data_IF_660009784720
#
_entry.id   IF_660009784720
#
_cell.length_a   1.000
_cell.length_b   1.000
_cell.length_c   1.000
_cell.angle_alpha   90.00
_cell.angle_beta   90.00
_cell.angle_gamma   90.00
#
_symmetry.space_group_name_H-M   'P 1'
#
loop_
_entity.id
_entity.type
_entity.pdbx_description
1 polymer ?
#
# COMPACT_ATOMS: atom_id res chain seq x y z
N UNK A 1 -19.90 8.06 -7.96
CA UNK A 1 -20.18 8.69 -8.25
C UNK A 1 -21.09 9.30 -7.10
N UNK A 2 -20.93 9.34 -7.21
CA UNK A 2 -21.74 9.57 -7.08
C UNK A 2 -21.67 10.45 -6.69
N UNK A 3 -22.06 11.13 -7.26
CA UNK A 3 -22.58 11.79 -7.07
C UNK A 3 -22.15 12.01 -8.40
N UNK A 4 -21.95 11.73 -9.24
CA UNK A 4 -22.11 12.31 -9.45
C UNK A 4 -23.44 11.69 -10.41
N UNK A 5 -23.44 12.05 -10.54
CA UNK A 5 -24.44 12.10 -10.93
C UNK A 5 -24.51 13.10 -10.99
N UNK A 6 -24.93 13.88 -11.37
CA UNK A 6 -25.05 14.50 -11.83
C UNK A 6 -24.89 15.38 -12.38
N UNK A 7 -24.76 15.17 -13.47
CA UNK A 7 -25.11 15.26 -14.24
C UNK A 7 -24.62 15.06 -15.14
N UNK A 8 -25.17 15.86 -15.93
CA UNK A 8 -25.29 15.85 -16.72
C UNK A 8 -24.97 16.60 -17.88
N UNK A 9 -25.67 17.39 -18.22
CA UNK A 9 -24.99 18.65 -18.34
C UNK A 9 -24.47 19.07 -18.62
N UNK A 10 -23.82 18.86 -19.25
CA UNK A 10 -23.06 18.44 -19.09
C UNK A 10 -22.51 17.22 -19.13
N UNK A 11 -22.93 17.15 -20.05
CA UNK A 11 -21.77 15.65 -20.51
C UNK A 11 -20.66 15.93 -20.26
N UNK A 12 -20.04 17.16 -20.94
CA UNK A 12 -18.75 17.05 -21.47
C UNK A 12 -17.80 17.68 -20.25
N UNK A 13 -18.93 18.56 -19.59
CA UNK A 13 -18.61 18.79 -17.98
C UNK A 13 -18.39 17.61 -17.05
N UNK A 14 -19.08 16.75 -17.26
CA UNK A 14 -18.86 15.16 -16.54
C UNK A 14 -18.07 14.49 -17.10
N UNK A 15 -17.60 15.06 -18.20
CA UNK A 15 -16.27 13.81 -18.61
C UNK A 15 -15.29 14.22 -17.87
N UNK A 16 -15.14 15.52 -17.96
CA UNK A 16 -13.74 16.60 -17.53
C UNK A 16 -13.57 16.51 -15.78
N UNK A 17 -14.87 16.22 -15.36
CA UNK A 17 -15.29 16.21 -13.87
C UNK A 17 -14.46 14.88 -13.56
N UNK A 18 -14.84 13.99 -13.91
CA UNK A 18 -14.72 12.59 -13.81
C UNK A 18 -13.51 12.78 -13.92
N UNK A 19 -12.60 12.82 -14.70
CA UNK A 19 -10.97 13.03 -14.77
C UNK A 19 -10.57 13.54 -13.35
N UNK A 20 -11.10 14.72 -12.95
CA UNK A 20 -10.35 15.13 -11.73
C UNK A 20 -10.82 14.46 -10.71
N UNK A 21 -12.27 13.97 -10.76
CA UNK A 21 -12.47 13.41 -9.54
C UNK A 21 -12.03 11.72 -9.33
N UNK A 22 -11.78 11.27 -10.91
CA UNK A 22 -10.61 9.65 -10.38
C UNK A 22 -9.54 10.36 -9.80
N UNK A 23 -8.74 11.10 -10.06
CA UNK A 23 -7.71 11.52 -9.35
C UNK A 23 -7.97 11.72 -7.95
N UNK A 24 -8.63 12.66 -8.05
CA UNK A 24 -8.82 12.86 -6.17
C UNK A 24 -9.26 11.64 -5.84
N UNK A 25 -10.34 10.50 -6.11
CA UNK A 25 -10.41 9.03 -5.76
C UNK A 25 -9.05 8.59 -5.31
N UNK A 26 -8.26 8.44 -6.91
CA UNK A 26 -7.05 7.65 -6.45
C UNK A 26 -6.19 8.13 -5.45
N UNK A 27 -5.88 9.19 -5.39
CA UNK A 27 -5.48 9.85 -4.30
C UNK A 27 -5.27 9.55 -2.99
N UNK A 28 -6.66 9.35 -2.65
CA UNK A 28 -7.37 9.23 -1.80
C UNK A 28 -7.62 7.82 -0.60
N UNK A 29 -7.26 6.77 -1.79
CA UNK A 29 -7.45 6.02 -2.28
C UNK A 29 -5.84 5.39 -1.87
N UNK A 30 -5.02 5.64 -2.20
CA UNK A 30 -3.96 5.04 -1.94
C UNK A 30 -3.49 5.78 -0.62
N UNK A 31 -3.76 6.87 0.05
CA UNK A 31 -3.40 7.51 1.25
C UNK A 31 -3.97 6.02 2.39
N UNK A 32 -5.32 6.31 2.00
CA UNK A 32 -6.44 5.23 2.91
C UNK A 32 -5.54 3.96 3.09
N UNK A 33 -5.29 3.21 1.93
CA UNK A 33 -4.76 1.90 1.62
C UNK A 33 -3.19 1.95 2.47
N UNK A 34 -2.54 2.56 2.26
CA UNK A 34 -1.44 3.20 2.78
C UNK A 34 -1.42 3.07 4.06
N UNK A 35 -1.96 3.64 4.92
CA UNK A 35 -2.37 3.69 6.87
C UNK A 35 -2.70 2.16 7.21
N UNK A 36 -3.35 1.65 5.99
CA UNK A 36 -3.69 0.16 6.18
C UNK A 36 -2.66 -0.92 6.35
N UNK A 37 -1.62 -0.48 5.51
CA UNK A 37 -0.17 -1.36 5.33
C UNK A 37 -0.71 -2.34 4.38
N UNK A 38 -0.78 -1.47 3.16
CA UNK A 38 -0.78 -2.25 1.51
C UNK A 38 0.47 -2.05 1.29
N UNK A 39 0.95 -2.89 0.04
CA UNK A 39 1.77 -2.69 -0.66
C UNK A 39 1.25 -1.87 -2.37
N UNK A 40 2.54 -1.85 -2.53
CA UNK A 40 1.87 -0.62 -4.05
C UNK A 40 1.10 -1.47 -4.76
N UNK A 41 1.77 -2.88 -5.03
CA UNK A 41 1.50 -4.10 -5.88
C UNK A 41 0.15 -4.03 -5.51
N UNK A 42 -0.44 -4.54 -4.70
CA UNK A 42 -2.22 -4.45 -3.86
C UNK A 42 -3.11 -3.51 -4.19
N UNK A 43 -2.14 -1.61 -3.83
CA UNK A 43 -2.95 -0.84 -4.22
C UNK A 43 -3.02 -0.60 -5.72
N UNK A 44 -2.15 -0.73 -6.35
CA UNK A 44 -2.09 -0.64 -8.38
C UNK A 44 -3.19 -1.57 -8.28
N UNK A 45 -3.69 -2.68 -8.30
CA UNK A 45 -4.66 -3.76 -8.02
C UNK A 45 -6.22 -3.68 -7.38
N UNK A 46 -5.88 -2.70 -6.86
CA UNK A 46 -7.34 -2.29 -6.17
C UNK A 46 -7.90 -0.91 -6.60
N UNK A 47 -6.52 0.15 -7.39
CA UNK A 47 -7.28 0.90 -8.17
C UNK A 47 -8.10 0.96 -9.62
N UNK A 48 -7.65 -0.86 -10.53
CA UNK A 48 -7.61 -1.38 -11.27
C UNK A 48 -9.01 -1.72 -11.14
N UNK A 49 -9.34 -2.48 -9.98
CA UNK A 49 -11.35 -3.23 -9.96
C UNK A 49 -12.14 -1.77 -9.86
N UNK A 50 -11.49 -0.25 -9.44
CA UNK A 50 -12.17 0.63 -9.42
C UNK A 50 -12.39 1.58 -10.50
N UNK A 51 -11.60 1.05 -12.16
CA UNK A 51 -11.65 1.96 -12.91
C UNK A 51 -10.74 2.75 -13.18
N UNK A 52 -9.60 2.78 -12.20
CA UNK A 52 -9.00 3.59 -12.61
C UNK A 52 -7.67 3.58 -13.71
N UNK A 53 -7.20 3.99 -14.76
CA UNK A 53 -6.32 3.54 -15.22
C UNK A 53 -5.16 3.45 -14.77
N UNK A 54 -4.38 2.38 -15.82
CA UNK A 54 -3.14 2.04 -15.43
C UNK A 54 -1.93 3.23 -15.58
N UNK A 55 -2.15 3.98 -16.14
CA UNK A 55 -1.06 5.13 -16.33
C UNK A 55 -1.31 5.92 -15.35
N UNK A 56 -2.51 6.26 -14.55
CA UNK A 56 -3.21 7.04 -13.64
C UNK A 56 -2.24 6.24 -12.36
N UNK A 57 -2.61 4.90 -12.27
CA UNK A 57 -2.22 4.38 -11.17
C UNK A 57 -0.70 4.77 -10.61
N UNK A 58 0.08 4.11 -11.71
CA UNK A 58 1.68 4.29 -11.55
C UNK A 58 1.81 5.37 -11.28
N UNK A 59 1.38 6.70 -12.38
CA UNK A 59 1.49 8.04 -12.30
C UNK A 59 1.63 8.72 -10.43
N UNK A 60 0.66 8.40 -9.76
CA UNK A 60 -0.04 8.58 -8.43
C UNK A 60 1.06 7.90 -7.74
N UNK A 61 1.05 6.28 -7.84
CA UNK A 61 1.98 5.74 -6.95
C UNK A 61 3.64 6.14 -6.49
N UNK A 62 3.86 6.55 -8.14
CA UNK A 62 5.40 7.03 -8.24
C UNK A 62 5.77 7.82 -7.42
N UNK A 63 4.50 8.79 -7.13
CA UNK A 63 4.60 10.06 -6.55
C UNK A 63 4.27 9.58 -4.65
N UNK A 64 3.96 8.72 -4.59
CA UNK A 64 3.48 8.84 -3.20
C UNK A 64 4.61 8.44 -2.35
N UNK A 65 5.37 9.19 -1.31
CA UNK A 65 6.07 8.85 -0.52
C UNK A 65 6.01 7.87 0.42
N UNK A 66 5.06 7.43 0.37
CA UNK A 66 5.37 6.06 1.65
C UNK A 66 5.94 4.86 0.47
N UNK A 67 6.53 4.15 1.34
CA UNK A 67 7.59 3.52 0.65
C UNK A 67 6.88 1.65 1.30
N UNK A 68 7.13 0.34 0.18
CA UNK A 68 6.75 -0.35 0.54
C UNK A 68 7.32 -1.01 1.80
N UNK A 69 8.37 -0.58 2.43
CA UNK A 69 8.87 -1.40 3.57
C UNK A 69 8.12 -0.15 4.83
N UNK A 70 8.14 1.01 4.81
CA UNK A 70 6.82 1.77 6.00
C UNK A 70 5.71 0.62 5.65
N UNK A 71 4.98 0.40 4.35
CA UNK A 71 3.81 -0.58 4.43
C UNK A 71 4.00 -1.53 5.03
N UNK A 72 4.99 -2.39 4.88
CA UNK A 72 5.52 -3.41 5.52
C UNK A 72 5.44 -3.45 6.88
N UNK A 73 6.02 -2.44 7.40
CA UNK A 73 6.01 -2.36 8.77
C UNK A 73 4.95 -2.05 9.52
N UNK A 74 3.89 -1.44 8.76
CA UNK A 74 2.26 -1.46 9.18
C UNK A 74 1.88 -3.01 9.58
N UNK A 75 2.02 -3.43 8.10
CA UNK A 75 1.60 -4.98 8.29
C UNK A 75 1.92 -5.87 9.43
N UNK A 76 3.23 -5.80 9.81
CA UNK A 76 4.06 -6.64 10.14
C UNK A 76 3.84 -6.48 11.62
N UNK A 77 3.51 -4.88 11.88
CA UNK A 77 3.13 -4.63 13.61
C UNK A 77 1.78 -5.11 14.09
N UNK A 78 0.40 -4.78 12.98
CA UNK A 78 -0.83 -5.45 13.11
C UNK A 78 -0.70 -6.87 13.23
N UNK A 79 0.25 -7.41 12.39
CA UNK A 79 -0.06 -9.04 12.95
C UNK A 79 1.12 -9.44 13.88
N UNK A 80 1.64 -8.57 14.16
CA UNK A 80 2.94 -8.95 15.52
C UNK A 80 3.75 -10.06 14.55
N UNK A 81 4.52 -9.38 13.55
CA UNK A 81 5.22 -10.32 13.10
C UNK A 81 6.63 -9.51 12.71
N UNK A 82 8.19 -10.55 12.81
CA UNK A 82 9.21 -9.59 12.45
C UNK A 82 9.38 -9.14 13.99
N UNK A 83 10.13 -7.57 14.21
CA UNK A 83 10.42 -6.99 15.67
C UNK A 83 9.15 -7.01 16.70
N UNK A 84 7.90 -6.89 16.14
CA UNK A 84 6.22 -6.96 16.81
C UNK A 84 6.03 -8.41 17.27
N UNK A 85 7.24 -9.21 16.82
CA UNK A 85 6.81 -10.80 17.74
C UNK A 85 7.11 -11.08 18.78
N UNK A 86 5.64 -11.84 19.28
CA UNK A 86 6.02 -12.24 20.94
C UNK A 86 6.25 -13.61 20.85
N UNK A 87 7.59 -14.27 21.70
CA UNK A 87 8.28 -15.36 21.40
C UNK A 87 9.42 -15.55 20.70
N UNK A 88 9.96 -16.29 20.33
CA UNK A 88 11.32 -16.86 19.72
C UNK A 88 11.01 -16.66 18.18
N UNK A 89 11.86 -16.38 17.65
CA UNK A 89 12.23 -15.89 16.08
C UNK A 89 12.42 -17.19 15.69
N UNK A 90 12.10 -18.66 15.63
CA UNK A 90 12.29 -19.51 14.77
C UNK A 90 12.64 -19.48 13.65
N UNK A 91 13.44 -20.00 13.06
CA UNK A 91 13.37 -20.52 11.54
C UNK A 91 11.75 -20.44 10.54
N UNK A 92 11.30 -21.45 10.96
CA UNK A 92 9.90 -21.96 10.55
C UNK A 92 8.85 -20.71 10.76
N UNK A 93 8.85 -20.16 11.79
CA UNK A 93 8.07 -19.19 12.17
C UNK A 93 8.22 -17.69 11.25
N UNK A 94 9.71 -17.64 11.05
CA UNK A 94 9.98 -16.60 10.21
C UNK A 94 9.97 -16.89 8.72
N UNK A 95 9.66 -18.00 8.59
CA UNK A 95 8.96 -18.34 7.13
C UNK A 95 8.03 -18.15 6.50
N UNK A 96 7.12 -18.30 7.12
CA UNK A 96 5.49 -18.39 7.61
C UNK A 96 5.02 -16.62 7.38
N UNK A 97 5.88 -16.19 8.07
CA UNK A 97 5.94 -14.47 8.51
C UNK A 97 6.20 -13.85 6.78
N UNK A 98 7.18 -14.30 6.33
CA UNK A 98 7.77 -13.74 5.29
C UNK A 98 6.85 -14.15 4.11
N UNK A 99 6.16 -15.57 4.19
CA UNK A 99 5.33 -15.91 2.79
C UNK A 99 3.71 -15.05 3.26
N UNK A 100 3.48 -15.24 4.41
CA UNK A 100 2.36 -13.76 4.51
C UNK A 100 2.89 -12.67 3.89
N UNK A 101 3.28 -11.68 4.11
CA UNK A 101 4.04 -10.64 3.62
C UNK A 101 4.10 -10.81 2.07
N UNK A 102 4.66 -11.52 1.21
CA UNK A 102 4.75 -11.42 0.10
C UNK A 102 3.61 -12.05 -0.80
N UNK A 103 2.49 -12.76 0.23
CA UNK A 103 1.39 -12.77 -0.36
C UNK A 103 0.05 -11.59 -0.50
N UNK A 104 0.21 -10.62 0.34
CA UNK A 104 0.53 -9.35 0.58
C UNK A 104 0.38 -8.25 -0.49
N UNK A 105 1.70 -9.14 -1.20
CA UNK A 105 2.02 -8.36 -2.63
C UNK A 105 3.66 -7.33 -2.40
N UNK A 106 4.14 -7.88 -0.76
CA UNK A 106 5.21 -7.12 -1.06
C UNK A 106 6.70 -8.01 -1.78
N UNK A 107 7.96 -7.83 -1.80
CA UNK A 107 9.07 -7.94 -2.58
C UNK A 107 9.29 -9.26 -1.26
N UNK A 108 9.75 -10.32 -1.87
CA UNK A 108 10.83 -11.25 -0.94
C UNK A 108 11.98 -10.31 -0.08
N UNK A 109 12.50 -9.31 -0.61
CA UNK A 109 13.76 -8.46 -0.02
C UNK A 109 12.77 -7.41 0.93
N UNK A 110 11.48 -6.85 1.06
CA UNK A 110 10.79 -6.36 2.01
C UNK A 110 10.78 -7.17 2.72
N UNK A 111 10.03 -8.32 2.70
CA UNK A 111 9.54 -9.26 3.75
C UNK A 111 10.63 -9.79 4.54
N UNK A 112 11.89 -10.00 4.13
CA UNK A 112 12.41 -10.46 4.62
C UNK A 112 13.65 -9.36 5.77
N UNK A 113 13.42 -8.19 4.98
CA UNK A 113 13.91 -6.96 5.92
C UNK A 113 12.92 -6.88 7.37
N UNK A 114 12.09 -7.01 6.92
CA UNK A 114 11.76 -6.87 8.11
C UNK A 114 11.37 -8.03 9.06
N UNK A 115 10.77 -9.14 8.81
CA UNK A 115 10.61 -10.42 9.49
C UNK A 115 12.11 -10.56 10.20
N UNK A 116 12.95 -10.53 9.73
CA UNK A 116 14.43 -10.34 10.41
C UNK A 116 15.18 -9.70 11.03
N UNK A 117 14.31 -8.37 11.17
CA UNK A 117 14.53 -7.58 11.61
C UNK A 117 14.56 -7.94 13.43
N UNK A 118 16.09 -7.70 14.42
CA UNK A 118 15.91 -7.50 15.74
C UNK A 118 15.30 -6.28 16.46
N UNK A 119 15.66 -5.13 15.68
CA UNK A 119 15.30 -3.50 16.44
C UNK A 119 14.39 -3.04 15.64
N UNK A 120 13.40 -2.91 16.54
CA UNK A 120 12.22 -2.01 15.36
C UNK A 120 12.41 -0.46 15.15
N UNK A 121 13.10 -0.50 15.83
CA UNK A 121 13.49 1.49 16.00
C UNK A 121 14.16 1.87 15.00
N UNK A 122 15.20 0.76 15.04
CA UNK A 122 16.08 0.84 13.93
C UNK A 122 15.74 0.61 12.72
N UNK A 123 14.80 -0.35 11.96
CA UNK A 123 13.93 -0.65 11.33
C UNK A 123 12.82 0.28 10.61
N UNK A 124 12.21 1.08 11.58
CA UNK A 124 11.39 2.42 11.58
C UNK A 124 12.21 3.57 10.79
N UNK A 125 13.49 3.77 11.67
CA UNK A 125 14.56 4.80 11.19
C UNK A 125 14.71 4.18 9.53
N UNK A 126 14.88 3.11 9.38
CA UNK A 126 15.62 2.74 7.61
C UNK A 126 13.88 3.29 6.73
N UNK A 127 12.50 3.09 7.18
CA UNK A 127 11.82 3.37 6.34
C UNK A 127 11.96 5.04 6.36
N UNK A 128 12.04 5.48 7.58
CA UNK A 128 11.57 7.16 6.74
C UNK A 128 13.05 7.62 5.69
N UNK A 129 14.34 6.60 5.87
CA UNK A 129 15.57 7.56 5.09
C UNK A 129 15.17 6.27 4.08
N UNK A 130 14.21 5.87 3.58
CA UNK A 130 13.97 4.85 1.73
C UNK A 130 12.98 5.73 1.24
#
# INVERSE_FOLDING_TARGET
ASYMHMVDAVVARCEASGLVDDRLYAESKIASERRKGRSTRRIAAVLQTKGISQDMAETLLARDETTDLAAACVAARKKRFGPWRKGDADPERQRKEIASLCRQGFSLQVARKVVEATDRDRLLSDCDEA
#
